data_IF_581509526406
#
_entry.id   IF_581509526406
#
_cell.length_a   1.000
_cell.length_b   1.000
_cell.length_c   1.000
_cell.angle_alpha   90.00
_cell.angle_beta   90.00
_cell.angle_gamma   90.00
#
_symmetry.space_group_name_H-M   'P 1'
#
loop_
_entity.id
_entity.type
_entity.pdbx_description
1 polymer ?
#
# COMPACT_ATOMS: atom_id res chain seq x y z
N UNK A 1 -6.24 -3.25 12.20
CA UNK A 1 -5.97 -2.55 11.48
C UNK A 1 -4.97 -2.01 11.25
N UNK A 2 -4.76 -1.80 9.84
CA UNK A 2 -2.92 -1.18 9.87
C UNK A 2 -3.41 0.33 9.70
N UNK A 3 -2.35 0.88 10.12
CA UNK A 3 -2.24 2.77 10.55
C UNK A 3 -0.99 2.87 9.77
N UNK A 4 -0.99 4.35 9.39
CA UNK A 4 -0.05 4.79 8.71
C UNK A 4 0.64 6.23 9.71
N UNK A 5 2.24 5.75 9.98
CA UNK A 5 3.09 6.65 10.84
C UNK A 5 3.83 7.35 9.97
N UNK A 6 4.27 8.56 10.29
CA UNK A 6 5.33 9.42 9.67
C UNK A 6 6.78 9.61 10.17
N UNK A 7 7.84 8.84 9.68
CA UNK A 7 9.27 9.34 10.59
C UNK A 7 9.49 10.91 10.85
N UNK A 8 9.80 10.97 11.96
CA UNK A 8 9.96 12.74 12.23
C UNK A 8 10.76 13.07 12.11
N UNK A 9 12.19 12.73 11.99
CA UNK A 9 13.46 13.10 11.26
C UNK A 9 14.00 12.18 10.26
N UNK A 10 14.95 12.35 9.54
CA UNK A 10 15.76 11.76 8.68
C UNK A 10 16.78 10.92 9.68
N UNK A 11 16.28 9.74 9.42
CA UNK A 11 17.13 8.40 10.39
C UNK A 11 17.94 7.65 9.04
N UNK A 12 19.10 7.79 8.87
CA UNK A 12 20.13 6.49 8.93
C UNK A 12 19.18 5.76 7.11
N UNK A 13 19.08 7.14 6.69
CA UNK A 13 18.83 6.72 4.64
C UNK A 13 16.97 6.38 4.81
N UNK A 14 16.47 7.07 5.84
CA UNK A 14 15.01 6.92 5.99
C UNK A 14 14.62 8.68 5.82
N UNK A 15 13.93 9.20 4.48
CA UNK A 15 13.67 10.53 4.38
C UNK A 15 12.47 11.05 5.54
N UNK A 16 12.96 12.43 6.36
CA UNK A 16 11.86 12.57 7.14
C UNK A 16 10.75 12.86 6.67
N UNK A 17 9.29 12.20 7.30
CA UNK A 17 8.12 12.48 6.64
C UNK A 17 7.65 11.14 6.04
N UNK A 18 8.62 10.34 5.73
CA UNK A 18 8.04 8.93 5.18
C UNK A 18 7.37 8.55 5.46
N UNK A 19 6.60 7.46 4.83
CA UNK A 19 4.99 6.95 5.43
C UNK A 19 5.54 5.39 5.69
N UNK A 20 5.46 4.86 6.96
CA UNK A 20 5.28 3.80 7.84
C UNK A 20 4.10 3.30 7.90
N UNK A 21 3.65 2.04 7.27
CA UNK A 21 2.95 1.16 7.74
C UNK A 21 2.58 0.36 8.94
N UNK A 22 2.20 0.12 9.73
CA UNK A 22 2.03 -0.19 10.68
C UNK A 22 0.95 -1.58 10.75
N UNK A 23 1.06 -2.77 11.87
CA UNK A 23 0.18 -3.88 11.89
C UNK A 23 -0.63 -3.22 13.04
N UNK A 24 -2.21 -4.43 13.16
CA UNK A 24 -2.62 -4.23 14.68
C UNK A 24 -1.77 -4.47 15.73
N UNK A 25 -0.11 -4.73 16.08
CA UNK A 25 0.66 -5.24 16.87
C UNK A 25 1.73 -4.16 16.87
N UNK A 26 1.13 -2.69 16.17
CA UNK A 26 2.33 -1.98 16.12
C UNK A 26 3.72 -2.10 15.56
N UNK A 27 3.46 -3.91 14.43
CA UNK A 27 4.42 -4.08 14.13
C UNK A 27 4.67 -3.10 12.79
N UNK A 28 6.10 -2.69 12.47
CA UNK A 28 6.31 -2.80 10.73
C UNK A 28 6.05 -3.21 9.60
N UNK A 29 4.98 -3.62 8.38
CA UNK A 29 4.51 -4.30 7.70
C UNK A 29 5.93 -4.23 7.09
N UNK A 30 6.85 -5.18 7.01
CA UNK A 30 8.04 -4.84 6.19
C UNK A 30 8.00 -4.80 4.74
N UNK A 31 7.34 -5.91 4.16
CA UNK A 31 7.32 -5.60 2.77
C UNK A 31 6.58 -4.14 2.05
N UNK A 32 5.77 -3.57 2.91
CA UNK A 32 5.21 -2.23 2.04
C UNK A 32 6.83 -1.45 2.52
N UNK A 33 7.42 -1.58 3.93
CA UNK A 33 8.30 -0.50 4.16
C UNK A 33 9.38 -0.84 3.18
N UNK A 34 9.78 -1.98 2.44
CA UNK A 34 10.83 -2.11 2.00
C UNK A 34 10.73 -1.01 0.19
N UNK A 35 9.00 -1.78 -0.01
CA UNK A 35 9.08 -1.16 -1.43
C UNK A 35 8.89 0.40 -1.19
N UNK A 36 8.06 1.15 -0.25
CA UNK A 36 8.31 2.29 -0.26
C UNK A 36 9.41 2.71 -0.19
N UNK A 37 10.41 2.06 0.69
CA UNK A 37 11.95 2.37 0.75
C UNK A 37 12.69 2.62 -0.56
N UNK A 38 12.40 1.19 -1.41
CA UNK A 38 13.38 1.69 -2.58
C UNK A 38 12.69 2.68 -3.36
N UNK A 39 11.63 2.92 -3.49
CA UNK A 39 10.71 3.86 -4.43
C UNK A 39 11.30 5.20 -3.98
N UNK A 40 11.37 6.21 -2.07
CA UNK A 40 11.99 6.89 -2.41
C UNK A 40 13.57 6.69 -2.66
N UNK A 41 14.19 5.76 -2.33
CA UNK A 41 15.92 6.21 -2.71
C UNK A 41 16.60 5.48 -3.96
N UNK A 42 16.02 5.09 -4.72
CA UNK A 42 16.36 4.55 -6.00
C UNK A 42 17.07 5.62 -6.79
N UNK A 43 18.10 6.18 -7.17
CA UNK A 43 18.85 7.38 -7.85
C UNK A 43 18.43 7.42 -9.13
N UNK A 44 17.66 8.45 -9.42
CA UNK A 44 17.24 9.00 -10.63
C UNK A 44 15.91 9.03 -11.18
N UNK A 45 15.11 7.50 -10.18
CA UNK A 45 13.85 7.58 -10.16
C UNK A 45 13.07 7.83 -8.63
N UNK A 46 13.44 8.56 -7.59
CA UNK A 46 12.90 8.88 -6.62
C UNK A 46 11.63 9.43 -6.49
N UNK A 47 10.47 8.90 -6.43
CA UNK A 47 9.34 9.72 -5.90
C UNK A 47 9.25 10.71 -4.91
N UNK A 48 8.31 11.32 -5.60
CA UNK A 48 8.08 13.18 -4.59
C UNK A 48 7.37 12.48 -3.52
N UNK A 49 7.34 13.61 -2.20
CA UNK A 49 6.30 12.62 -1.37
C UNK A 49 5.24 12.63 -1.33
N UNK A 50 4.60 13.55 -2.05
CA UNK A 50 3.02 13.22 -2.28
C UNK A 50 2.83 11.59 -3.21
N UNK A 51 4.14 11.28 -3.99
CA UNK A 51 3.45 10.19 -4.68
C UNK A 51 3.74 8.79 -3.41
N UNK A 52 4.70 8.89 -2.60
CA UNK A 52 4.69 7.81 -1.95
C UNK A 52 3.69 7.89 -0.52
N UNK A 53 3.24 8.87 -0.26
CA UNK A 53 1.66 8.75 0.70
C UNK A 53 0.64 8.57 -0.44
N UNK A 54 0.92 8.66 -1.85
CA UNK A 54 -0.41 8.32 -2.32
C UNK A 54 -0.62 6.59 -2.40
N UNK A 55 1.18 6.04 -2.96
CA UNK A 55 1.17 4.66 -2.57
C UNK A 55 1.11 3.87 -1.28
N UNK A 56 1.47 4.47 0.13
CA UNK A 56 0.99 4.27 0.93
C UNK A 56 -0.32 3.96 1.29
N UNK A 57 -1.02 4.77 0.60
CA UNK A 57 -2.44 4.77 1.23
C UNK A 57 -3.22 3.50 0.85
N UNK A 58 -2.44 3.52 -0.74
CA UNK A 58 -3.16 2.41 -1.36
C UNK A 58 -2.70 1.29 -0.82
N UNK A 59 -1.69 0.75 -0.70
CA UNK A 59 -0.73 0.08 -0.28
C UNK A 59 -1.44 -0.57 1.83
N UNK A 60 -1.36 0.48 2.59
CA UNK A 60 -2.98 0.54 3.38
C UNK A 60 -3.73 0.15 3.20
N UNK A 61 -4.75 0.50 2.51
CA UNK A 61 -5.93 -0.46 2.36
C UNK A 61 -5.78 -1.13 1.82
N UNK A 62 -4.55 -2.12 0.92
CA UNK A 62 -4.78 -3.85 0.27
C UNK A 62 -4.75 -4.39 1.99
N UNK A 63 -3.39 -4.07 2.78
CA UNK A 63 -3.01 -4.47 3.79
C UNK A 63 -4.16 -4.79 4.94
N UNK A 64 -5.16 -3.87 4.76
CA UNK A 64 -6.94 -3.72 5.54
C UNK A 64 -7.36 -4.80 4.83
N UNK A 65 -7.45 -4.51 3.59
CA UNK A 65 -8.28 -5.76 3.06
C UNK A 65 -8.10 -7.45 3.13
N UNK A 66 -6.31 -7.18 3.50
CA UNK A 66 -5.98 -9.10 3.41
C UNK A 66 -6.62 -8.64 4.84
N UNK A 67 -6.26 -8.56 5.63
CA UNK A 67 -6.54 -8.93 7.32
C UNK A 67 -7.77 -9.13 7.32
N UNK A 68 -9.22 -8.26 7.03
CA UNK A 68 -10.30 -9.02 6.99
C UNK A 68 -10.88 -10.31 6.29
N UNK A 69 -9.68 -10.59 5.33
CA UNK A 69 -10.09 -11.56 4.32
C UNK A 69 -9.20 -12.92 5.20
N UNK A 70 -8.24 -12.67 6.18
CA UNK A 70 -7.49 -13.21 6.85
C UNK A 70 -6.43 -13.98 6.00
N UNK A 71 -6.11 -13.75 4.60
CA UNK A 71 -4.86 -14.17 3.54
C UNK A 71 -3.78 -13.48 3.98
N UNK A 72 -2.73 -14.09 3.41
CA UNK A 72 -0.76 -13.79 3.84
C UNK A 72 -0.84 -12.81 2.71
N UNK A 73 -0.16 -11.86 2.93
CA UNK A 73 0.62 -11.17 1.72
C UNK A 73 0.96 -12.14 0.50
N UNK A 74 1.67 -13.10 1.09
CA UNK A 74 2.60 -13.65 0.23
C UNK A 74 1.59 -14.78 -0.42
N UNK A 75 0.53 -15.08 0.27
CA UNK A 75 -0.38 -16.28 -0.69
C UNK A 75 -1.59 -15.34 -1.65
N UNK A 76 -1.80 -13.93 -1.60
CA UNK A 76 -2.35 -13.37 -2.41
C UNK A 76 -1.73 -13.67 -4.25
N UNK A 77 -3.43 -14.07 -4.93
CA UNK A 77 -3.15 -13.95 -5.87
C UNK A 77 -4.23 -13.40 -6.93
N UNK A 78 -4.16 -13.66 -8.51
CA UNK A 78 -5.00 -12.76 -9.08
C UNK A 78 -6.14 -12.88 -8.44
N UNK A 79 -6.88 -14.35 -8.04
CA UNK A 79 -8.15 -14.02 -7.60
C UNK A 79 -8.32 -13.55 -6.49
N UNK A 80 -7.02 -12.91 -5.09
CA UNK A 80 -7.12 -12.39 -4.26
C UNK A 80 -7.80 -10.63 -4.62
N UNK A 81 -6.94 -9.73 -6.03
CA UNK A 81 -6.76 -8.46 -6.37
C UNK A 81 -7.98 -8.86 -6.71
N UNK A 82 -8.82 -9.58 -7.58
CA UNK A 82 -9.69 -9.40 -8.75
C UNK A 82 -11.41 -9.58 -7.37
N UNK A 83 -11.14 -10.16 -5.96
CA UNK A 83 -11.85 -10.16 -5.01
C UNK A 83 -11.76 -8.58 -4.38
N UNK A 84 -10.97 -8.07 -4.41
CA UNK A 84 -10.67 -6.74 -3.58
C UNK A 84 -11.29 -5.43 -4.69
N UNK A 85 -11.35 -5.78 -6.00
CA UNK A 85 -11.59 -4.74 -7.00
C UNK A 85 -13.05 -5.37 -6.97
N UNK A 86 -13.39 -6.42 -7.09
CA UNK A 86 -14.73 -6.19 -7.35
C UNK A 86 -15.38 -5.51 -5.97
N UNK A 87 -14.56 -5.66 -4.78
CA UNK A 87 -15.28 -5.02 -3.36
C UNK A 87 -15.30 -3.57 -3.37
N UNK A 88 -14.83 -3.47 -4.07
CA UNK A 88 -14.46 -1.76 -4.44
C UNK A 88 -15.54 -1.40 -5.33
N UNK A 89 -16.00 -2.15 -6.23
CA UNK A 89 -17.28 -1.90 -7.31
C UNK A 89 -18.61 -2.18 -6.36
N UNK A 90 -18.68 -2.39 -5.20
CA UNK A 90 -19.86 -3.11 -4.93
C UNK A 90 -20.42 -2.46 -3.75
N UNK A 91 -19.25 -1.98 -3.36
CA UNK A 91 -19.37 -1.16 -1.86
C UNK A 91 -19.08 0.24 -2.02
N UNK A 92 -19.77 1.17 -1.22
CA UNK A 92 -19.70 2.64 -1.41
C UNK A 92 -18.59 3.36 -0.26
N UNK A 93 -17.82 3.90 -0.61
CA UNK A 93 -17.16 4.65 0.38
C UNK A 93 -16.98 4.43 1.21
N UNK A 94 -16.15 3.81 2.45
CA UNK A 94 -16.43 4.39 3.87
C UNK A 94 -16.49 6.10 4.56
N UNK A 95 -15.77 7.27 3.64
CA UNK A 95 -15.30 8.32 3.85
C UNK A 95 -16.65 9.14 3.33
N UNK A 96 -17.03 8.54 2.02
CA UNK A 96 -18.02 9.33 1.45
C UNK A 96 -19.44 8.98 1.28
N UNK A 97 -19.70 7.84 1.66
CA UNK A 97 -20.84 6.71 1.69
C UNK A 97 -21.26 6.79 -0.08
N UNK A 98 -20.56 6.77 -0.69
CA UNK A 98 -21.05 6.83 -2.60
C UNK A 98 -19.80 6.19 -3.43
N UNK A 99 -20.33 5.23 -4.46
CA UNK A 99 -19.09 4.57 -5.03
C UNK A 99 -17.51 4.89 -5.03
N UNK A 100 -17.02 3.92 -5.19
CA UNK A 100 -15.89 4.25 -5.40
C UNK A 100 -15.58 4.91 -7.38
N UNK A 101 -15.06 6.01 -7.29
CA UNK A 101 -14.81 6.62 -9.08
C UNK A 101 -13.86 5.42 -9.17
N UNK A 102 -13.98 5.07 -10.70
CA UNK A 102 -13.45 4.31 -11.81
C UNK A 102 -11.72 4.34 -11.23
N UNK A 103 -11.75 5.42 -11.44
CA UNK A 103 -10.30 5.83 -11.52
C UNK A 103 -9.62 5.69 -9.97
N UNK A 104 -10.27 5.76 -9.33
CA UNK A 104 -9.70 5.32 -7.98
C UNK A 104 -9.17 4.18 -8.07
N UNK A 105 -10.19 2.88 -8.64
CA UNK A 105 -10.43 1.56 -8.53
C UNK A 105 -8.82 1.28 -8.76
N UNK A 106 -9.26 2.14 -9.99
CA UNK A 106 -7.56 1.15 -11.21
C UNK A 106 -6.54 2.14 -10.72
N UNK A 107 -6.63 2.62 -9.70
CA UNK A 107 -5.34 3.32 -9.56
C UNK A 107 -4.51 2.86 -8.47
N UNK A 108 -5.79 2.41 -7.28
CA UNK A 108 -5.25 1.23 -5.93
C UNK A 108 -5.08 0.02 -6.20
N UNK A 109 -5.65 -0.92 -7.89
CA UNK A 109 -5.17 -2.05 -8.20
C UNK A 109 -3.26 -1.98 -9.00
N UNK A 110 -3.36 -0.60 -9.65
CA UNK A 110 -2.07 -0.31 -10.09
C UNK A 110 -0.99 -0.72 -9.06
N UNK A 111 -1.32 0.18 -7.69
CA UNK A 111 0.00 0.22 -6.80
C UNK A 111 0.33 -1.32 -6.38
N UNK A 112 -0.93 -1.84 -6.15
CA UNK A 112 -1.18 -3.28 -5.62
C UNK A 112 -0.46 -3.95 -6.60
N UNK A 113 -0.48 -4.11 -8.08
CA UNK A 113 0.51 -4.76 -8.86
C UNK A 113 1.61 -4.25 -8.90
N UNK A 114 2.26 -3.32 -8.70
CA UNK A 114 3.37 -2.71 -8.75
C UNK A 114 4.09 -3.26 -7.71
N UNK A 115 3.60 -3.51 -6.19
CA UNK A 115 3.89 -3.65 -5.32
C UNK A 115 4.71 -5.31 -5.83
N UNK A 116 3.16 -6.25 -6.01
CA UNK A 116 3.85 -7.60 -6.16
C UNK A 116 4.79 -7.86 -7.88
N UNK A 117 4.85 -6.75 -8.19
CA UNK A 117 5.72 -6.82 -9.51
C UNK A 117 7.17 -7.00 -8.55
N UNK A 118 7.38 -5.55 -7.78
CA UNK A 118 8.50 -5.72 -6.78
C UNK A 118 8.72 -6.74 -6.08
N UNK A 119 8.15 -7.14 -5.77
CA UNK A 119 8.50 -8.18 -4.70
C UNK A 119 8.64 -9.19 -5.20
N UNK A 120 8.13 -10.00 -6.61
CA UNK A 120 8.42 -10.95 -7.09
C UNK A 120 9.61 -10.77 -7.92
N UNK A 121 9.97 -9.90 -8.51
CA UNK A 121 11.52 -9.70 -8.68
C UNK A 121 12.67 -9.30 -7.94
N UNK A 122 12.61 -9.46 -6.60
CA UNK A 122 13.00 -10.09 -5.45
C UNK A 122 13.43 -11.18 -5.13
N UNK A 123 12.43 -11.89 -4.88
CA UNK A 123 12.07 -13.47 -4.86
C UNK A 123 11.87 -13.29 -3.81
#
# INVERSE_FOLDING_TARGET
MAIIVRAVDGVSGIPAGFPILLDDGMAIIEPAFAFLLELATVPGRSHSPETLRTYAEHLHDWFDSLDQSAVDWRDAGEETVAAYRNRMLEQPSAHTGRPFARSTINDRVRSVCRFYGWAHRRG
#
